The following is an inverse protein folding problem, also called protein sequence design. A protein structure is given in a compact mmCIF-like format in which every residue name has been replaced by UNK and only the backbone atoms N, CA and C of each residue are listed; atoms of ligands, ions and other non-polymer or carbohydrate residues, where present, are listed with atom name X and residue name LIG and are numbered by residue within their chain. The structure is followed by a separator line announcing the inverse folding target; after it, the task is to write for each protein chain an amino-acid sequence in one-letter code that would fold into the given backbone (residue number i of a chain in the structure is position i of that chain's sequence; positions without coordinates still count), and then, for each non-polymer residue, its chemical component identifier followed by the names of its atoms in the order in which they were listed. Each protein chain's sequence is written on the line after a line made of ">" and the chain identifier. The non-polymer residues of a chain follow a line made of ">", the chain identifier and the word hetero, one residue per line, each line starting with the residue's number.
data_IF_979290237898
#
_entry.id   IF_979290237898
#
_cell.length_a   1.000
_cell.length_b   1.000
_cell.length_c   1.000
_cell.angle_alpha   90.00
_cell.angle_beta   90.00
_cell.angle_gamma   90.00
#
_symmetry.space_group_name_H-M   'P 1'
#
loop_
_entity.id
_entity.type
_entity.pdbx_description
1 polymer ?
#
# COMPACT_ATOMS: atom_id res chain seq x y z
N UNK A 1 10.25 -42.02 46.36
CA UNK A 1 9.01 -41.53 45.17
C UNK A 1 9.59 -40.31 45.51
N UNK A 2 9.16 -39.10 44.25
CA UNK A 2 9.21 -37.42 45.11
C UNK A 2 9.97 -36.60 43.19
N UNK A 3 10.39 -37.36 42.68
CA UNK A 3 11.39 -36.20 41.14
C UNK A 3 10.45 -36.48 39.94
N UNK A 4 9.22 -36.68 39.70
CA UNK A 4 8.26 -36.54 38.67
C UNK A 4 7.30 -35.14 38.85
N UNK A 5 6.54 -35.23 39.77
CA UNK A 5 6.20 -34.14 40.15
C UNK A 5 6.53 -32.76 39.78
N UNK A 6 7.71 -32.49 40.17
CA UNK A 6 8.45 -30.92 40.35
C UNK A 6 8.78 -30.60 38.76
N UNK A 7 8.95 -31.57 37.58
CA UNK A 7 9.35 -31.18 36.59
C UNK A 7 8.05 -30.76 35.90
N UNK A 8 6.82 -31.84 36.13
CA UNK A 8 5.38 -31.76 35.14
C UNK A 8 5.01 -29.90 35.67
N UNK A 9 5.41 -29.61 37.29
CA UNK A 9 4.89 -28.20 37.53
C UNK A 9 5.63 -27.33 37.14
N UNK A 10 7.15 -27.39 36.40
CA UNK A 10 8.00 -26.98 36.04
C UNK A 10 7.60 -26.09 34.28
N UNK A 11 7.14 -27.32 33.98
CA UNK A 11 6.50 -27.23 32.75
C UNK A 11 5.21 -26.52 32.38
N UNK A 12 4.52 -26.76 33.75
CA UNK A 12 2.95 -26.12 33.34
C UNK A 12 3.25 -24.68 33.21
N UNK A 13 4.75 -23.86 34.18
CA UNK A 13 4.50 -22.53 34.74
C UNK A 13 4.91 -21.92 33.37
N UNK A 14 6.13 -22.89 32.60
CA UNK A 14 6.99 -22.23 31.34
C UNK A 14 5.65 -21.91 29.98
N UNK A 15 4.64 -22.75 30.15
CA UNK A 15 3.46 -22.71 29.15
C UNK A 15 2.45 -21.61 29.50
N UNK A 16 2.15 -21.37 30.49
CA UNK A 16 1.50 -20.39 31.47
C UNK A 16 1.91 -18.98 31.21
N UNK A 17 3.38 -19.35 31.04
CA UNK A 17 4.08 -17.66 31.19
C UNK A 17 3.90 -17.86 29.24
N UNK A 18 4.59 -18.59 28.23
CA UNK A 18 3.97 -18.33 27.05
C UNK A 18 3.17 -17.41 26.73
N UNK A 19 2.23 -18.15 26.83
CA UNK A 19 0.58 -18.16 26.87
C UNK A 19 0.24 -16.51 27.19
N UNK A 20 0.68 -15.94 27.97
CA UNK A 20 0.56 -15.03 28.50
C UNK A 20 1.35 -14.20 27.68
N UNK A 21 2.79 -14.88 27.31
CA UNK A 21 3.27 -13.53 26.42
C UNK A 21 2.84 -13.39 25.11
N UNK A 22 2.26 -14.39 24.22
CA UNK A 22 1.52 -14.55 23.16
C UNK A 22 0.07 -13.84 22.88
N UNK A 23 -0.70 -13.73 24.16
CA UNK A 23 -1.87 -13.15 24.04
C UNK A 23 -1.62 -11.65 24.31
N UNK A 24 -0.45 -11.19 25.30
CA UNK A 24 0.36 -9.80 25.28
C UNK A 24 0.98 -9.02 24.03
N UNK A 25 1.08 -10.28 22.99
CA UNK A 25 2.27 -9.77 21.68
C UNK A 25 0.69 -9.41 20.74
N UNK A 26 -0.10 -10.46 20.37
CA UNK A 26 -1.29 -10.44 19.68
C UNK A 26 -1.97 -9.32 20.00
N UNK A 27 -2.15 -8.85 21.81
CA UNK A 27 -2.92 -7.51 21.70
C UNK A 27 -2.43 -6.12 21.17
N UNK A 28 -0.88 -6.66 21.78
CA UNK A 28 -0.11 -4.95 20.81
C UNK A 28 -0.20 -4.78 19.61
N UNK A 29 -0.18 -6.16 18.83
CA UNK A 29 -0.44 -5.75 17.21
C UNK A 29 -1.52 -5.24 17.01
N UNK A 30 -2.46 -5.94 17.49
CA UNK A 30 -4.17 -5.26 17.41
C UNK A 30 -4.52 -3.78 17.43
N UNK A 31 -3.79 -3.44 18.58
CA UNK A 31 -3.76 -2.12 18.75
C UNK A 31 -3.11 -1.43 17.86
N UNK A 32 -1.68 -1.77 17.48
CA UNK A 32 -0.74 -1.15 16.49
C UNK A 32 -1.65 -1.11 15.12
N UNK A 33 -2.42 -2.48 14.78
CA UNK A 33 -3.05 -2.22 13.23
C UNK A 33 -3.96 -1.38 13.47
N UNK A 34 -5.51 -1.11 14.59
CA UNK A 34 -6.29 -0.48 14.76
C UNK A 34 -5.53 1.28 14.33
N UNK A 35 -4.47 1.82 15.10
CA UNK A 35 -3.68 2.50 14.93
C UNK A 35 -3.74 3.40 13.32
N UNK A 36 -2.86 2.48 12.91
CA UNK A 36 -2.47 2.63 11.25
C UNK A 36 -4.28 2.42 10.63
N UNK A 37 -4.89 1.75 10.59
CA UNK A 37 -6.42 2.14 9.91
C UNK A 37 -6.73 3.04 10.41
N UNK A 38 -6.99 3.82 11.61
CA UNK A 38 -6.97 5.03 12.11
C UNK A 38 -6.65 5.94 10.97
N UNK A 39 -5.41 6.11 10.92
CA UNK A 39 -4.68 6.86 10.46
C UNK A 39 -4.59 7.05 8.69
N UNK A 40 -4.91 5.70 7.94
CA UNK A 40 -5.42 5.75 7.20
C UNK A 40 -6.74 6.64 6.58
N UNK A 41 -7.41 5.82 7.75
CA UNK A 41 -8.71 6.37 7.55
C UNK A 41 -8.69 7.97 7.57
N UNK A 42 -7.92 8.58 8.71
CA UNK A 42 -7.97 10.37 8.38
C UNK A 42 -6.83 10.70 7.03
N UNK A 43 -6.43 10.37 6.05
CA UNK A 43 -6.10 10.54 4.82
C UNK A 43 -7.35 9.88 4.22
N UNK A 44 -7.67 9.10 4.12
CA UNK A 44 -9.47 8.98 3.01
C UNK A 44 -10.09 9.81 3.22
N UNK A 45 -10.42 10.84 4.18
CA UNK A 45 -11.30 11.76 4.93
C UNK A 45 -10.79 13.11 4.93
N UNK A 46 -9.66 13.01 4.65
CA UNK A 46 -8.35 14.31 3.75
C UNK A 46 -9.35 14.33 2.38
N UNK A 47 -8.67 13.14 1.42
CA UNK A 47 -9.28 12.56 0.24
C UNK A 47 -10.73 12.88 -0.12
N UNK A 48 -11.31 12.88 0.54
CA UNK A 48 -13.10 12.83 0.16
C UNK A 48 -13.05 14.31 0.18
N UNK A 49 -12.49 14.89 0.42
CA UNK A 49 -12.84 16.85 0.57
C UNK A 49 -12.57 16.90 -0.85
N UNK A 50 -11.33 16.62 -1.66
CA UNK A 50 -11.18 17.26 -3.31
C UNK A 50 -12.22 16.21 -3.96
N UNK A 51 -13.10 17.43 -4.76
CA UNK A 51 -14.14 17.08 -5.33
C UNK A 51 -14.12 17.46 -6.67
N UNK A 52 -13.07 17.85 -6.77
CA UNK A 52 -12.84 18.37 -8.11
C UNK A 52 -11.43 17.41 -9.13
N UNK A 53 -11.19 17.33 -9.85
CA UNK A 53 -9.74 17.04 -11.16
C UNK A 53 -8.92 18.29 -10.82
N UNK A 54 -7.96 18.56 -10.21
CA UNK A 54 -7.02 19.57 -10.59
C UNK A 54 -5.61 19.26 -11.09
N UNK A 55 -5.34 19.94 -12.08
CA UNK A 55 -3.53 19.84 -12.60
C UNK A 55 -3.20 21.12 -12.43
N UNK A 56 -1.65 20.45 -11.70
CA UNK A 56 -1.07 21.45 -11.75
C UNK A 56 0.31 21.90 -11.66
N UNK A 57 1.01 21.98 -12.77
CA UNK A 57 2.24 22.22 -12.95
C UNK A 57 3.29 22.37 -12.14
N UNK A 58 4.03 21.25 -12.37
CA UNK A 58 5.14 21.70 -10.81
C UNK A 58 6.25 21.28 -10.79
N UNK A 59 7.54 21.61 -9.96
CA UNK A 59 8.62 20.79 -9.66
C UNK A 59 8.79 19.74 -9.90
N UNK A 60 9.94 18.70 -10.12
CA UNK A 60 10.22 17.40 -10.26
C UNK A 60 9.51 16.62 -8.74
N UNK A 61 9.04 15.53 -8.22
CA UNK A 61 8.38 14.95 -7.25
C UNK A 61 9.43 14.84 -5.96
N UNK A 62 9.06 15.10 -5.02
CA UNK A 62 10.16 14.59 -3.89
C UNK A 62 10.52 13.90 -4.24
N UNK A 63 12.20 13.11 -3.77
CA UNK A 63 13.02 12.05 -3.50
C UNK A 63 11.78 10.92 -3.07
N UNK A 64 11.78 9.95 -3.12
CA UNK A 64 10.97 8.49 -3.27
C UNK A 64 11.80 7.06 -3.70
N UNK A 65 11.46 6.50 -2.64
CA UNK A 65 11.40 4.91 -2.85
C UNK A 65 10.05 4.10 -3.31
N UNK A 66 9.91 3.02 -3.46
CA UNK A 66 8.86 2.16 -3.96
C UNK A 66 7.76 3.03 -4.51
N UNK A 67 7.70 3.67 -5.22
CA UNK A 67 6.87 3.94 -6.19
C UNK A 67 6.18 3.40 -7.18
N UNK A 68 5.67 3.79 -8.28
CA UNK A 68 5.43 3.13 -9.13
C UNK A 68 5.54 3.88 -10.39
N UNK A 69 6.41 3.70 -11.77
CA UNK A 69 6.63 4.62 -13.00
C UNK A 69 6.24 3.45 -13.73
N UNK A 70 5.22 4.03 -14.84
CA UNK A 70 4.56 3.53 -15.73
C UNK A 70 4.46 4.20 -16.87
N UNK A 71 4.31 4.21 -18.54
CA UNK A 71 4.48 4.81 -19.14
C UNK A 71 2.99 4.82 -19.67
N UNK A 72 2.54 6.17 -19.63
CA UNK A 72 1.05 6.36 -20.65
C UNK A 72 0.70 5.43 -21.93
N UNK A 73 -0.10 5.04 -21.98
CA UNK A 73 -0.46 4.27 -22.95
C UNK A 73 -0.57 4.79 -24.57
N UNK A 74 -0.69 5.76 -24.35
CA UNK A 74 -1.22 6.76 -25.54
C UNK A 74 -0.51 8.19 -25.74
N UNK A 75 -0.40 8.62 -24.42
CA UNK A 75 0.94 10.21 -24.30
C UNK A 75 2.04 9.85 -24.31
N UNK A 76 3.45 10.92 -24.97
CA UNK A 76 4.52 10.53 -24.21
C UNK A 76 4.93 11.15 -23.07
N UNK A 77 4.01 10.17 -21.96
CA UNK A 77 3.84 10.59 -20.58
C UNK A 77 4.27 9.53 -19.78
N UNK A 78 5.43 10.10 -18.33
CA UNK A 78 4.91 8.80 -17.49
C UNK A 78 4.40 9.27 -16.71
N UNK A 79 3.53 8.16 -15.44
CA UNK A 79 2.83 7.92 -15.02
C UNK A 79 4.01 7.51 -13.05
N UNK A 80 3.75 8.64 -12.27
CA UNK A 80 4.41 8.51 -11.60
C UNK A 80 3.22 8.13 -9.75
N UNK A 81 2.98 7.15 -9.39
CA UNK A 81 2.03 6.91 -8.16
C UNK A 81 2.69 6.73 -7.03
N UNK A 82 2.33 7.36 -5.54
CA UNK A 82 2.59 6.99 -4.34
C UNK A 82 4.29 6.75 -4.23
N UNK A 83 4.27 5.66 -3.56
CA UNK A 83 5.97 5.77 -2.87
C UNK A 83 6.13 6.44 -1.33
N UNK A 84 7.30 6.06 -0.98
CA UNK A 84 7.75 6.48 0.42
C UNK A 84 9.03 7.52 0.15
N UNK A 85 9.19 7.48 1.92
CA UNK A 85 10.34 8.51 1.85
C UNK A 85 10.69 8.50 2.89
N UNK A 86 12.00 8.16 3.78
CA UNK A 86 12.46 8.50 4.90
C UNK A 86 13.49 9.62 5.44
N UNK A 87 13.25 10.62 6.08
CA UNK A 87 14.01 12.20 6.43
C UNK A 87 14.97 11.48 7.44
N UNK A 88 15.16 9.98 7.54
CA UNK A 88 15.78 9.85 8.94
C UNK A 88 15.35 9.83 10.54
N UNK A 89 13.82 10.66 10.58
CA UNK A 89 13.25 10.56 11.91
C UNK A 89 11.76 9.70 11.13
N UNK A 90 11.17 10.27 10.70
CA UNK A 90 9.44 9.41 10.09
C UNK A 90 9.89 9.32 8.60
N UNK A 91 9.09 8.45 8.51
CA UNK A 91 8.57 7.80 7.34
C UNK A 91 7.26 8.17 6.98
N UNK A 92 7.11 8.80 5.32
CA UNK A 92 6.44 9.38 4.39
C UNK A 92 5.64 8.73 3.67
N UNK A 93 4.60 7.98 3.89
CA UNK A 93 3.53 7.89 2.75
C UNK A 93 3.09 8.68 1.84
N UNK A 94 3.02 8.45 0.02
CA UNK A 94 2.18 9.38 -0.42
C UNK A 94 1.12 8.63 -1.22
N UNK A 95 0.45 9.22 -1.76
CA UNK A 95 -0.83 9.05 -2.87
C UNK A 95 -1.24 9.67 -3.76
N UNK A 96 0.41 10.69 -3.83
CA UNK A 96 0.05 11.74 -4.89
C UNK A 96 0.76 11.06 -6.20
N UNK A 97 -0.16 11.27 -7.06
CA UNK A 97 -0.33 11.32 -9.20
C UNK A 97 0.50 12.26 -9.73
N UNK A 98 1.38 12.04 -10.74
CA UNK A 98 2.03 13.02 -11.15
C UNK A 98 2.04 12.19 -12.76
N UNK A 99 1.80 13.30 -13.91
CA UNK A 99 2.26 12.64 -14.71
C UNK A 99 3.78 14.03 -15.67
N UNK A 100 4.68 12.74 -15.98
CA UNK A 100 5.85 13.65 -16.17
C UNK A 100 5.59 13.88 -18.37
N UNK A 101 5.58 14.95 -18.63
CA UNK A 101 6.21 15.12 -19.99
C UNK A 101 6.96 14.69 -20.74
N UNK A 102 7.51 13.61 -21.15
CA UNK A 102 8.68 13.33 -21.59
C UNK A 102 9.18 14.73 -22.90
N UNK A 103 8.37 15.15 -24.14
CA UNK A 103 8.74 15.70 -24.87
C UNK A 103 9.07 17.13 -23.93
N UNK A 104 8.20 17.67 -23.46
CA UNK A 104 8.24 18.92 -22.81
C UNK A 104 8.90 18.97 -21.65
N UNK A 105 9.73 18.05 -21.08
CA UNK A 105 10.40 17.66 -19.98
C UNK A 105 9.97 18.14 -18.94
N UNK A 106 8.96 18.49 -18.79
CA UNK A 106 7.55 18.47 -17.65
C UNK A 106 7.17 18.28 -16.65
N UNK A 107 6.83 18.32 -15.33
CA UNK A 107 5.75 17.41 -14.20
C UNK A 107 4.23 18.28 -14.08
N UNK A 108 3.40 17.57 -13.98
CA UNK A 108 2.29 18.14 -13.81
C UNK A 108 1.89 17.32 -12.27
N UNK A 109 1.90 17.68 -11.13
CA UNK A 109 0.72 16.95 -10.24
C UNK A 109 -0.93 16.64 -10.49
N UNK A 110 -1.60 15.70 -10.65
CA UNK A 110 -2.52 15.60 -10.62
C UNK A 110 -3.77 15.56 -9.09
N UNK A 111 -4.86 15.87 -9.11
CA UNK A 111 -4.82 16.00 -7.75
C UNK A 111 -6.69 14.91 -7.83
N UNK A 112 -7.04 13.72 -8.16
CA UNK A 112 -8.03 13.68 -8.70
C UNK A 112 -8.33 12.86 -7.30
N UNK A 113 -10.49 13.12 -7.65
CA UNK A 113 -10.89 12.34 -6.10
C UNK A 113 -10.60 10.71 -5.76
N UNK A 114 -11.37 11.05 -4.54
CA UNK A 114 -11.59 9.54 -4.31
C UNK A 114 -9.85 8.26 -4.51
N UNK A 115 -8.78 8.91 -4.21
CA UNK A 115 -7.92 7.87 -4.78
C UNK A 115 -7.61 6.71 -3.97
N UNK A 116 -6.98 6.11 -3.91
CA UNK A 116 -6.12 4.85 -2.89
C UNK A 116 -5.25 5.32 -2.24
N UNK A 117 -5.26 4.93 -0.62
CA UNK A 117 -4.95 5.58 0.33
C UNK A 117 -3.22 5.44 -0.38
N UNK A 118 -2.74 6.38 0.91
CA UNK A 118 -1.23 6.43 0.64
C UNK A 118 -0.54 4.92 0.79
N UNK A 119 0.19 4.66 -0.27
CA UNK A 119 1.12 3.46 -0.36
C UNK A 119 2.50 3.63 -0.73
N UNK A 120 3.78 2.31 -0.71
CA UNK A 120 4.54 2.16 -1.15
C UNK A 120 4.90 0.67 -1.67
N UNK A 121 5.44 -0.04 -2.02
CA UNK A 121 5.60 -1.46 -2.87
C UNK A 121 4.82 -1.95 -3.51
N UNK A 122 3.76 -1.50 -3.81
CA UNK A 122 2.28 -1.99 -4.71
C UNK A 122 3.32 -2.15 -5.83
N UNK A 123 2.34 -2.40 -6.89
CA UNK A 123 2.78 -2.50 -8.01
C UNK A 123 1.46 -1.74 -8.91
N UNK A 124 1.96 -0.90 -10.46
CA UNK A 124 0.99 -0.51 -10.85
C UNK A 124 1.24 -1.53 -12.45
N UNK A 125 0.17 -1.46 -13.71
CA UNK A 125 0.06 -1.88 -14.48
C UNK A 125 -0.57 -1.06 -15.48
N UNK A 126 0.10 -0.53 -16.74
CA UNK A 126 -1.27 0.21 -17.72
C UNK A 126 -1.77 -0.59 -19.04
N UNK A 127 -2.98 -0.82 -19.06
CA UNK A 127 -3.37 -1.23 -20.23
C UNK A 127 -3.92 0.13 -21.20
N UNK A 128 -4.12 -0.06 -22.28
CA UNK A 128 -4.59 0.63 -23.07
C UNK A 128 -5.66 1.12 -23.55
N UNK A 129 -6.77 -0.36 -22.61
CA UNK A 129 -8.51 -0.48 -22.54
C UNK A 129 -8.51 0.93 -22.38
N UNK A 130 -9.62 1.50 -23.34
CA UNK A 130 -10.61 2.38 -23.05
C UNK A 130 -9.94 3.91 -22.82
N UNK A 131 -9.09 4.27 -24.01
CA UNK A 131 -8.11 5.17 -23.43
C UNK A 131 -7.07 5.39 -22.07
N UNK A 132 -6.61 4.34 -21.83
CA UNK A 132 -5.95 4.06 -20.88
C UNK A 132 -6.25 3.89 -19.45
N UNK A 133 -6.05 2.72 -18.98
CA UNK A 133 -6.33 2.04 -17.83
C UNK A 133 -4.71 1.94 -16.44
N UNK A 134 -4.91 2.67 -15.51
CA UNK A 134 -3.49 2.69 -14.62
C UNK A 134 -4.53 1.50 -13.19
N UNK A 135 -3.84 -0.13 -13.40
CA UNK A 135 -4.54 -0.85 -12.73
C UNK A 135 -3.46 -0.85 -11.31
N UNK A 136 -3.64 -0.49 -10.04
CA UNK A 136 -2.97 -0.40 -8.07
C UNK A 136 -3.26 -1.90 -7.72
N UNK A 137 -2.64 -2.48 -7.31
CA UNK A 137 -2.93 -3.71 -6.68
C UNK A 137 -2.23 -3.72 -5.23
N UNK A 138 -2.32 -4.01 -4.13
CA UNK A 138 -1.39 -4.08 -2.64
C UNK A 138 -0.67 -2.95 -2.85
N UNK A 139 0.54 -3.08 -1.70
CA UNK A 139 1.25 -2.45 -1.02
C UNK A 139 1.46 -2.38 -0.07
N UNK A 140 2.19 -1.36 0.83
CA UNK A 140 1.97 -1.12 2.02
C UNK A 140 2.00 0.29 2.77
N UNK A 141 1.09 0.07 3.67
CA UNK A 141 1.17 1.80 4.50
C UNK A 141 1.75 1.43 5.89
N UNK A 142 3.41 2.60 5.63
CA UNK A 142 3.92 2.21 7.36
C UNK A 142 3.31 3.37 8.02
N UNK A 143 3.61 3.07 9.59
CA UNK A 143 3.55 3.91 10.45
C UNK A 143 4.67 5.20 10.41
N UNK A 144 4.30 6.06 10.91
CA UNK A 144 5.23 7.46 11.16
C UNK A 144 6.88 6.86 11.11
N UNK A 145 7.13 6.39 12.93
CA UNK A 145 7.86 5.96 12.91
C UNK A 145 8.80 4.90 12.30
N UNK A 146 7.76 4.04 10.93
CA UNK A 146 8.67 2.86 10.28
C UNK A 146 8.78 1.44 11.11
N UNK A 147 7.78 1.20 11.98
CA UNK A 147 8.08 -0.23 12.97
C UNK A 147 6.61 -0.67 12.26
N UNK A 148 5.35 -0.41 12.01
CA UNK A 148 4.65 -1.04 11.58
C UNK A 148 4.06 -0.98 10.39
N UNK A 149 3.28 -2.14 9.60
CA UNK A 149 3.03 -2.24 8.50
C UNK A 149 1.34 -2.53 8.03
N UNK A 150 0.66 -1.69 7.57
CA UNK A 150 -0.79 -2.01 7.00
C UNK A 150 -0.64 -2.74 5.32
N UNK A 151 -0.67 -4.02 5.30
CA UNK A 151 -0.83 -4.37 4.37
C UNK A 151 -2.18 -4.35 3.18
N UNK A 152 -2.04 -3.50 2.24
CA UNK A 152 -3.15 -3.55 1.27
C UNK A 152 -3.68 -4.72 0.76
N UNK A 153 -4.75 -5.18 0.35
CA UNK A 153 -5.31 -6.29 -0.55
C UNK A 153 -6.60 -5.66 -1.42
N UNK A 154 -6.29 -4.25 -1.73
CA UNK A 154 -7.51 -3.82 -2.71
C UNK A 154 -6.88 -3.67 -4.05
N UNK A 155 -8.06 -3.54 -4.95
CA UNK A 155 -7.53 -3.46 -6.06
C UNK A 155 -7.97 -2.47 -6.61
N UNK A 156 -7.23 -1.17 -7.58
CA UNK A 156 -7.85 0.31 -8.11
C UNK A 156 -7.61 0.28 -9.39
N UNK A 157 -8.16 1.02 -10.02
CA UNK A 157 -7.86 1.48 -11.87
C UNK A 157 -8.23 2.94 -11.73
N UNK A 158 -7.33 3.29 -12.31
CA UNK A 158 -7.46 4.70 -12.49
C UNK A 158 -7.97 4.71 -14.03
N UNK A 159 -8.75 5.34 -14.16
CA UNK A 159 -9.19 5.40 -15.90
C UNK A 159 -8.83 6.87 -16.46
N UNK A 160 -7.72 6.45 -17.18
CA UNK A 160 -7.04 7.73 -17.79
C UNK A 160 -7.57 8.75 -18.38
N UNK A 161 -8.93 7.94 -19.22
CA UNK A 161 -9.53 9.10 -20.02
C UNK A 161 -10.60 10.27 -19.56
N UNK A 162 -10.84 9.40 -18.54
CA UNK A 162 -11.80 10.24 -17.89
C UNK A 162 -11.48 10.74 -16.00
N UNK A 163 -10.28 10.30 -15.89
CA UNK A 163 -9.22 11.18 -14.61
C UNK A 163 -10.47 11.12 -12.89
N UNK A 164 -10.84 8.98 -13.19
CA UNK A 164 -11.72 8.45 -12.51
C UNK A 164 -11.18 7.54 -11.51
N UNK A 165 -10.89 7.25 -10.23
CA UNK A 165 -10.43 6.24 -9.48
C UNK A 165 -11.50 5.09 -9.42
N UNK A 166 -11.30 4.19 -9.53
CA UNK A 166 -12.18 3.12 -9.01
C UNK A 166 -12.27 1.98 -8.29
N UNK A 167 -12.12 1.70 -7.05
CA UNK A 167 -11.62 0.44 -6.52
C UNK A 167 -12.77 -0.66 -6.56
N UNK A 168 -12.21 -1.70 -7.12
CA UNK A 168 -12.69 -2.66 -7.45
C UNK A 168 -12.98 -3.84 -7.03
N UNK A 169 -14.01 -4.48 -6.63
CA UNK A 169 -14.26 -5.57 -5.73
C UNK A 169 -13.46 -6.85 -6.77
N UNK A 170 -12.57 -7.84 -6.10
CA UNK A 170 -12.46 -8.63 -6.74
C UNK A 170 -12.09 -10.04 -5.92
N UNK A 171 -13.15 -10.16 -5.69
CA UNK A 171 -13.78 -11.59 -4.39
C UNK A 171 -12.95 -12.88 -5.31
N UNK A 172 -12.20 -13.69 -4.02
CA UNK A 172 -11.37 -14.45 -4.55
C UNK A 172 -10.33 -13.89 -5.24
N UNK A 173 -9.47 -12.70 -5.03
CA UNK A 173 -8.20 -12.08 -5.47
C UNK A 173 -7.41 -12.58 -4.45
N UNK A 174 -5.84 -11.97 -4.36
CA UNK A 174 -4.86 -12.36 -3.60
C UNK A 174 -5.38 -11.96 -2.46
N UNK A 175 -4.31 -12.08 -1.26
CA UNK A 175 -4.31 -11.79 0.05
C UNK A 175 -3.39 -10.79 -0.06
N UNK A 176 -3.84 -9.63 1.20
CA UNK A 176 -3.24 -8.03 1.13
C UNK A 176 -1.37 -8.40 1.04
N UNK A 177 -0.58 -7.57 -0.10
CA UNK A 177 1.16 -8.06 0.42
C UNK A 177 1.91 -6.79 0.03
N UNK A 178 3.05 -6.73 -0.44
CA UNK A 178 3.94 -5.21 -0.65
C UNK A 178 4.79 -6.44 -1.41
N UNK A 179 5.75 -5.31 -1.99
CA UNK A 179 6.73 -6.27 -2.64
C UNK A 179 6.82 -7.16 -3.79
N UNK A 180 5.58 -7.69 -4.09
CA UNK A 180 5.19 -8.24 -5.03
C UNK A 180 5.58 -7.94 -6.66
N UNK A 181 5.26 -8.49 -7.85
CA UNK A 181 5.38 -8.13 -8.94
C UNK A 181 4.23 -8.63 -9.43
N UNK A 182 3.70 -8.00 -10.67
CA UNK A 182 2.56 -7.53 -10.90
C UNK A 182 2.16 -7.58 -12.99
N UNK A 183 1.90 -8.37 -13.56
CA UNK A 183 1.46 -8.12 -14.96
C UNK A 183 0.20 -8.46 -15.58
N UNK A 184 -0.10 -7.51 -16.36
CA UNK A 184 -1.32 -7.58 -17.29
C UNK A 184 -0.72 -8.83 -18.46
N UNK A 185 -2.02 -9.61 -18.81
CA UNK A 185 -1.77 -10.65 -19.47
C UNK A 185 -3.47 -10.59 -20.06
N UNK A 186 -3.63 -10.85 -21.31
CA UNK A 186 -4.91 -10.78 -22.23
C UNK A 186 -5.91 -10.11 -21.29
N UNK A 187 -6.87 -10.70 -20.85
CA UNK A 187 -8.02 -9.76 -19.67
C UNK A 187 -7.83 -10.09 -17.99
N UNK A 188 -6.35 -10.34 -17.46
CA UNK A 188 -6.20 -11.06 -16.11
C UNK A 188 -5.00 -9.85 -16.02
N UNK A 189 -5.00 -9.62 -14.26
CA UNK A 189 -3.64 -9.42 -13.77
C UNK A 189 -2.90 -10.19 -13.14
N UNK A 190 -1.94 -10.99 -13.10
CA UNK A 190 -1.05 -11.74 -12.71
C UNK A 190 -0.37 -11.18 -11.99
N UNK A 191 -0.51 -12.08 -10.04
CA UNK A 191 0.76 -11.34 -9.76
C UNK A 191 1.04 -12.89 -8.74
N UNK A 192 2.44 -12.20 -8.53
CA UNK A 192 3.65 -13.39 -7.87
C UNK A 192 4.18 -12.76 -7.09
N UNK A 193 4.50 -13.84 -5.43
CA UNK A 193 5.45 -12.95 -4.86
C UNK A 193 5.21 -12.13 -3.57
N UNK A 194 6.20 -11.29 -3.33
CA UNK A 194 5.78 -10.64 -2.14
C UNK A 194 5.56 -11.12 -0.76
N UNK A 195 5.31 -10.29 0.11
CA UNK A 195 5.53 -10.58 1.54
C UNK A 195 4.00 -10.10 2.07
N UNK A 196 3.76 -10.74 3.41
CA UNK A 196 2.85 -10.27 4.03
C UNK A 196 3.01 -10.67 5.81
N UNK A 197 3.43 -9.12 6.10
CA UNK A 197 3.75 -9.46 7.61
C UNK A 197 2.67 -9.97 8.65
N UNK A 198 2.36 -11.18 8.82
CA UNK A 198 1.91 -11.94 9.36
C UNK A 198 2.39 -12.09 11.10
N UNK A 199 2.01 -11.40 11.69
CA UNK A 199 2.62 -10.91 13.48
C UNK A 199 2.16 -12.50 13.95
N UNK A 200 1.73 -13.07 13.53
CA UNK A 200 1.66 -14.34 14.02
C UNK A 200 2.88 -15.80 13.42
N UNK A 201 3.31 -15.73 14.79
CA UNK A 201 4.57 -17.19 14.84
C UNK A 201 4.53 -17.27 16.69
#
# INVERSE_FOLDING_TARGET
>A
MGKKGKKDKKVKGAEKTAAKMEKKISNRSKREEEDLEALIAEFQNMDAKKTQVVEIPCPPPSPRLNASLCAHPEKDELILFGGEFFNGKKEYMYNDLFFYNIRKNSWVKAEIPTPPPPRCSHQAVVVAQGGGQLWVFGGEFASPNGEQFYHYKDLWVLHLATHTWENIKAPGGPSGRSGHRMVASKKQLLVFGGFHENSRL
#
